data_IF_809120205684
#
_entry.id   IF_809120205684
#
_cell.length_a   1.000
_cell.length_b   1.000
_cell.length_c   1.000
_cell.angle_alpha   90.00
_cell.angle_beta   90.00
_cell.angle_gamma   90.00
#
_symmetry.space_group_name_H-M   'P 1'
#
loop_
_entity.id
_entity.type
_entity.pdbx_description
1 polymer ?
#
# COMPACT_ATOMS: atom_id res chain seq x y z
N UNK A 1 4.68 3.31 21.66
CA UNK A 1 3.74 2.85 20.50
C UNK A 1 4.15 3.47 19.29
N UNK A 2 4.27 3.72 18.44
CA UNK A 2 4.86 4.57 17.06
C UNK A 2 3.47 5.85 16.95
N UNK A 3 3.43 7.10 16.87
CA UNK A 3 3.00 7.66 16.33
C UNK A 3 2.62 7.38 15.01
N UNK A 4 1.18 7.07 14.11
CA UNK A 4 0.80 7.00 12.95
C UNK A 4 0.13 8.00 12.69
N UNK A 5 0.41 8.98 11.68
CA UNK A 5 -0.30 10.07 11.06
C UNK A 5 -0.82 9.86 9.81
N UNK A 6 -0.09 8.60 8.86
CA UNK A 6 -0.33 8.32 7.34
C UNK A 6 -0.79 6.81 7.37
N UNK A 7 -1.53 6.48 6.71
CA UNK A 7 -1.62 5.81 5.76
C UNK A 7 -1.29 5.79 3.74
N UNK A 8 -0.44 4.98 3.58
CA UNK A 8 0.40 5.46 2.38
C UNK A 8 0.10 3.91 1.55
N UNK A 9 -0.90 4.26 0.55
CA UNK A 9 -0.97 3.10 -0.28
C UNK A 9 -0.27 2.81 -1.86
N UNK A 10 0.18 2.28 -2.45
CA UNK A 10 1.21 1.50 -3.20
C UNK A 10 0.59 0.35 -4.08
N UNK A 11 1.14 0.77 -5.38
CA UNK A 11 1.41 -0.43 -6.05
C UNK A 11 2.56 -1.05 -6.50
N UNK A 12 2.88 -2.39 -6.52
CA UNK A 12 3.73 -2.69 -7.04
C UNK A 12 4.43 -3.02 -8.30
N UNK A 13 4.18 -2.38 -9.45
CA UNK A 13 4.52 -2.33 -10.48
C UNK A 13 4.57 -3.20 -11.25
N UNK A 14 3.69 -4.23 -10.99
CA UNK A 14 3.42 -5.46 -12.46
C UNK A 14 2.81 -5.19 -12.67
N UNK A 15 3.07 -5.78 -14.08
CA UNK A 15 2.30 -5.82 -15.20
C UNK A 15 0.68 -6.60 -15.09
N UNK A 16 -0.06 -5.91 -15.70
CA UNK A 16 -1.24 -6.11 -15.77
C UNK A 16 -1.20 -8.02 -16.50
N UNK A 17 -1.75 -9.46 -16.01
CA UNK A 17 -1.69 -10.78 -16.92
C UNK A 17 -0.23 -11.33 -16.44
N UNK A 18 0.44 -10.73 -15.33
CA UNK A 18 1.65 -11.35 -14.64
C UNK A 18 1.14 -11.18 -13.01
N UNK A 19 2.02 -12.22 -12.48
CA UNK A 19 1.64 -12.20 -11.04
C UNK A 19 2.83 -12.25 -10.30
N UNK A 20 2.86 -11.51 -9.34
CA UNK A 20 3.62 -11.36 -7.61
C UNK A 20 3.15 -11.62 -6.77
N UNK A 21 3.79 -12.62 -6.19
CA UNK A 21 3.18 -13.28 -5.05
C UNK A 21 4.02 -12.42 -3.48
N UNK A 22 3.48 -12.39 -2.37
CA UNK A 22 4.12 -11.65 -1.24
C UNK A 22 5.26 -11.96 -1.33
N UNK A 23 5.79 -13.23 -1.07
CA UNK A 23 7.13 -13.46 -1.06
C UNK A 23 8.23 -13.07 -2.09
N UNK A 24 7.53 -13.37 -2.96
CA UNK A 24 8.26 -12.58 -4.64
C UNK A 24 8.42 -10.85 -4.13
N UNK A 25 7.68 -10.93 -3.75
CA UNK A 25 7.77 -8.91 -3.65
C UNK A 25 8.93 -8.94 -2.10
N UNK A 26 9.05 -9.74 -1.77
CA UNK A 26 9.50 -9.78 -0.36
C UNK A 26 11.81 -10.17 -0.89
N UNK A 27 11.49 -11.12 -1.50
CA UNK A 27 12.46 -11.21 -2.15
C UNK A 27 13.23 -10.16 -3.05
N UNK A 28 12.29 -9.53 -3.92
CA UNK A 28 12.54 -8.49 -4.69
C UNK A 28 13.37 -7.02 -3.91
N UNK A 29 12.75 -6.81 -3.18
CA UNK A 29 13.21 -6.05 -1.23
C UNK A 29 14.42 -6.07 -1.05
N UNK A 30 14.82 -7.25 -0.94
CA UNK A 30 15.72 -8.10 -0.15
C UNK A 30 16.65 -8.14 -0.86
N UNK A 31 16.93 -8.94 -2.62
CA UNK A 31 17.97 -8.79 -3.41
C UNK A 31 18.64 -7.67 -4.30
N UNK A 32 17.06 -6.80 -3.99
CA UNK A 32 17.39 -5.96 -5.09
C UNK A 32 17.52 -4.58 -5.02
N UNK A 33 17.18 -4.15 -3.35
CA UNK A 33 16.77 -2.61 -2.73
C UNK A 33 17.62 -2.81 -1.26
N UNK A 34 18.10 -3.86 -0.91
CA UNK A 34 19.04 -4.16 -0.06
C UNK A 34 18.36 -3.88 1.06
N UNK A 35 16.81 -4.43 1.37
CA UNK A 35 16.04 -4.17 2.52
C UNK A 35 15.93 -5.91 3.59
N UNK A 36 16.10 -5.36 4.61
CA UNK A 36 16.23 -6.33 5.74
C UNK A 36 14.76 -7.46 5.28
N UNK A 37 13.74 -6.92 4.79
CA UNK A 37 12.63 -7.52 4.79
C UNK A 37 11.71 -6.48 3.54
N UNK A 38 10.41 -7.14 3.08
CA UNK A 38 8.88 -6.61 2.41
C UNK A 38 9.40 -5.26 3.21
N UNK A 39 9.48 -3.87 2.60
CA UNK A 39 9.26 -2.82 2.73
C UNK A 39 8.10 -2.00 2.86
N UNK A 40 6.69 -3.04 2.92
CA UNK A 40 5.19 -2.17 3.36
C UNK A 40 4.88 -3.37 4.58
N UNK A 41 3.96 -2.99 5.22
CA UNK A 41 3.16 -3.36 6.36
C UNK A 41 2.28 -4.38 6.25
N UNK A 42 1.67 -4.52 4.67
CA UNK A 42 0.62 -5.07 4.29
C UNK A 42 0.58 -5.35 2.88
N UNK A 43 0.37 -6.71 1.71
CA UNK A 43 0.41 -6.57 0.53
C UNK A 43 -0.55 -7.82 0.27
N UNK A 44 -1.35 -7.11 -1.23
CA UNK A 44 -2.32 -7.65 -1.67
C UNK A 44 -2.20 -8.10 -2.61
N UNK A 45 -2.60 -9.47 -3.03
CA UNK A 45 -2.72 -10.07 -4.40
C UNK A 45 -3.82 -10.00 -4.88
N UNK A 46 -3.74 -10.30 -6.27
CA UNK A 46 -4.63 -9.96 -7.13
C UNK A 46 -6.27 -10.33 -6.54
N UNK A 47 -6.40 -11.76 -5.89
CA UNK A 47 -7.34 -12.77 -5.58
C UNK A 47 -7.91 -11.33 -4.28
N UNK A 48 -7.28 -11.00 -3.90
CA UNK A 48 -7.64 -9.97 -2.51
C UNK A 48 -6.77 -10.48 -1.11
N UNK A 49 -6.20 -11.57 -1.25
CA UNK A 49 -5.57 -12.34 -0.14
C UNK A 49 -4.83 -11.04 -0.20
N UNK A 50 -4.58 -10.61 1.75
CA UNK A 50 -4.37 -9.59 2.48
C UNK A 50 -2.70 -9.96 3.01
N UNK A 51 -1.65 -10.08 2.78
CA UNK A 51 -0.68 -10.57 3.41
C UNK A 51 0.45 -9.24 4.05
N UNK A 52 0.71 -10.23 5.35
CA UNK A 52 1.11 -9.56 6.41
C UNK A 52 2.47 -9.20 6.38
N UNK A 53 2.93 -8.02 6.22
CA UNK A 53 4.59 -7.68 5.96
C UNK A 53 5.20 -7.15 7.38
N UNK A 54 5.48 -6.01 7.23
CA UNK A 54 6.19 -5.61 8.69
C UNK A 54 5.27 -5.21 9.29
N UNK A 55 5.67 -6.05 10.59
CA UNK A 55 4.75 -5.21 12.20
C UNK A 55 4.40 -3.70 12.51
N UNK A 56 3.40 -3.49 12.40
CA UNK A 56 2.91 -2.00 12.63
C UNK A 56 3.81 -1.34 13.10
N UNK A 57 4.53 -1.81 14.49
CA UNK A 57 5.11 -1.50 15.33
C UNK A 57 6.56 -1.08 14.62
N UNK A 58 7.12 -1.53 13.87
CA UNK A 58 8.47 -1.40 12.97
C UNK A 58 8.38 -0.55 11.71
N UNK A 59 9.72 0.26 11.61
CA UNK A 59 9.52 1.17 10.38
C UNK A 59 9.74 0.34 9.18
N UNK A 60 8.53 1.07 8.29
CA UNK A 60 8.75 0.27 7.18
C UNK A 60 9.79 1.25 5.97
N UNK A 61 9.62 0.63 5.01
CA UNK A 61 10.61 1.21 3.75
C UNK A 61 10.22 1.39 2.50
N UNK A 62 8.87 2.03 2.33
CA UNK A 62 8.03 2.13 1.49
C UNK A 62 7.92 3.52 0.94
N UNK A 63 8.45 4.57 1.46
CA UNK A 63 7.79 6.10 1.50
C UNK A 63 9.29 6.77 2.18
N UNK A 64 10.39 7.56 0.97
CA UNK A 64 10.91 7.97 1.74
C UNK A 64 10.76 9.39 2.53
N UNK A 65 11.63 9.41 3.79
CA UNK A 65 10.77 10.68 4.61
C UNK A 65 9.59 11.04 5.08
N UNK A 66 8.74 9.87 5.07
CA UNK A 66 7.31 9.49 6.04
C UNK A 66 7.45 7.94 6.46
N UNK A 67 8.37 7.17 6.28
CA UNK A 67 8.62 5.56 6.84
C UNK A 67 8.13 5.68 8.48
N UNK A 68 8.60 6.63 9.13
CA UNK A 68 9.04 6.68 10.90
C UNK A 68 7.37 6.51 11.13
N UNK A 69 6.10 7.33 10.72
CA UNK A 69 5.43 7.27 10.89
C UNK A 69 3.42 7.47 10.30
N UNK A 70 4.36 6.10 9.36
CA UNK A 70 3.08 5.97 8.52
C UNK A 70 2.93 3.94 8.29
N UNK A 71 1.88 4.15 7.75
CA UNK A 71 1.33 2.06 7.34
C UNK A 71 2.00 2.16 5.83
N UNK A 72 2.50 1.10 5.07
CA UNK A 72 2.24 1.52 3.80
C UNK A 72 1.34 -0.16 3.44
N UNK A 73 0.67 0.29 2.68
CA UNK A 73 -0.44 -1.00 2.45
C UNK A 73 -0.01 -0.65 0.57
N UNK A 74 0.62 -2.02 -0.08
CA UNK A 74 0.64 -2.13 -1.37
C UNK A 74 -0.53 -3.03 -2.09
N UNK A 75 -0.73 -3.17 -3.46
CA UNK A 75 -1.26 -3.92 -3.48
C UNK A 75 -0.85 -4.40 -5.03
N UNK A 76 -1.00 -6.09 -5.38
CA UNK A 76 -0.14 -6.21 -6.02
C UNK A 76 -0.81 -5.45 -7.99
N UNK A 77 -0.35 -4.83 -8.80
CA UNK A 77 -0.11 -4.34 -10.14
C UNK A 77 0.27 -2.86 -10.23
N UNK A 78 -0.26 -2.21 -11.01
CA UNK A 78 -0.24 -0.89 -11.25
C UNK A 78 0.21 -0.64 -12.56
N UNK A 79 0.25 -1.49 -13.91
CA UNK A 79 0.99 -1.28 -14.98
C UNK A 79 0.34 -1.85 -15.81
N UNK A 80 -0.36 -1.33 -16.99
CA UNK A 80 -1.03 -1.83 -17.62
C UNK A 80 0.11 -3.21 -18.41
N UNK A 81 -0.49 -4.22 -19.66
CA UNK A 81 -0.18 -4.62 -20.53
C UNK A 81 1.57 -4.45 -21.28
N UNK A 82 1.51 -2.92 -21.51
CA UNK A 82 2.48 -2.72 -21.94
C UNK A 82 3.47 -1.93 -21.46
N UNK A 83 3.09 -2.09 -19.76
CA UNK A 83 4.23 -0.79 -18.90
C UNK A 83 3.77 0.09 -18.43
N UNK A 84 2.68 0.76 -18.98
CA UNK A 84 2.90 2.01 -18.40
C UNK A 84 1.26 1.99 -17.03
N UNK A 85 1.96 3.30 -16.08
CA UNK A 85 1.21 3.16 -15.61
C UNK A 85 -0.65 3.06 -15.08
N UNK A 86 -1.39 2.34 -14.61
CA UNK A 86 -2.61 2.21 -14.97
C UNK A 86 -3.37 1.54 -13.35
N UNK A 87 -4.53 1.98 -13.18
CA UNK A 87 -4.97 1.41 -11.80
C UNK A 87 -5.78 0.19 -12.24
N UNK A 88 -4.77 -1.20 -12.52
CA UNK A 88 -5.04 -2.60 -12.44
C UNK A 88 -5.94 -3.25 -11.13
N UNK A 89 -6.68 -2.86 -10.29
CA UNK A 89 -7.31 -3.24 -8.80
C UNK A 89 -8.06 -4.00 -9.81
N UNK A 90 -7.89 -5.36 -8.88
CA UNK A 90 -9.49 -6.41 -9.09
C UNK A 90 -10.12 -5.89 -8.07
N UNK A 91 -11.69 -6.31 -8.19
CA UNK A 91 -12.51 -6.19 -7.31
C UNK A 91 -12.46 -6.49 -5.91
N UNK A 92 -11.82 -8.15 -5.95
CA UNK A 92 -11.41 -8.45 -4.69
C UNK A 92 -10.42 -7.35 -3.76
N UNK A 93 -9.75 -7.24 -4.14
CA UNK A 93 -8.16 -6.07 -4.29
C UNK A 93 -8.96 -4.65 -3.92
N UNK A 94 -9.98 -4.15 -3.87
CA UNK A 94 -10.30 -3.23 -3.68
C UNK A 94 -11.70 -3.76 -2.98
N UNK A 95 -12.37 -4.45 -2.83
CA UNK A 95 -13.20 -4.70 -1.08
C UNK A 95 -12.04 -4.90 0.09
N UNK A 96 -10.96 -6.01 -0.66
CA UNK A 96 -9.48 -6.10 0.36
C UNK A 96 -8.97 -5.20 1.36
N UNK A 97 -8.41 -4.04 0.23
CA UNK A 97 -8.20 -2.31 0.79
C UNK A 97 -9.44 -1.77 1.72
N UNK A 98 -10.39 -1.74 1.05
CA UNK A 98 -11.28 -1.03 1.71
C UNK A 98 -11.58 -1.35 3.07
N UNK A 99 -11.58 -2.73 3.35
CA UNK A 99 -12.11 -2.91 4.61
C UNK A 99 -10.55 -3.25 5.44
N UNK A 100 -9.39 -3.04 5.02
CA UNK A 100 -8.19 -2.89 6.00
C UNK A 100 -7.82 -1.43 5.95
N UNK A 101 -8.38 -0.99 5.42
CA UNK A 101 -8.07 0.71 5.59
C UNK A 101 -9.07 1.40 6.70
N UNK A 102 -10.77 0.57 6.75
CA UNK A 102 -10.97 0.80 7.59
C UNK A 102 -10.96 0.42 9.15
N UNK A 103 -10.18 -0.81 9.21
CA UNK A 103 -9.38 -1.43 10.78
C UNK A 103 -8.02 -0.71 10.85
N UNK A 104 -7.47 -0.17 10.11
CA UNK A 104 -6.28 0.66 10.17
C UNK A 104 -6.86 2.02 10.90
N UNK A 105 -7.88 2.66 10.33
CA UNK A 105 -8.56 3.92 10.77
C UNK A 105 -8.88 4.10 12.26
N UNK A 106 -9.62 2.18 12.47
CA UNK A 106 -9.97 2.41 13.76
C UNK A 106 -9.14 2.64 14.55
N UNK A 107 -7.89 1.92 14.71
CA UNK A 107 -6.59 1.91 15.39
C UNK A 107 -5.87 3.32 14.81
N UNK A 108 -6.00 3.99 13.76
CA UNK A 108 -5.22 4.97 13.64
C UNK A 108 -6.37 6.22 13.72
N UNK A 109 -7.09 7.14 13.95
CA UNK A 109 -8.50 7.64 13.93
C UNK A 109 -7.87 9.00 13.13
N UNK A 110 -6.73 9.47 13.48
CA UNK A 110 -5.81 10.65 12.85
C UNK A 110 -5.40 10.08 11.83
N UNK A 111 -5.19 9.18 11.44
CA UNK A 111 -4.32 9.13 10.13
C UNK A 111 -4.99 9.65 8.97
N UNK A 112 -4.31 9.95 8.24
CA UNK A 112 -4.65 10.54 6.79
C UNK A 112 -4.41 9.19 5.88
N UNK A 113 -5.38 9.21 5.00
CA UNK A 113 -5.34 8.13 3.74
C UNK A 113 -4.93 8.51 2.52
N UNK A 114 -3.72 8.32 1.93
CA UNK A 114 -3.16 9.27 0.37
C UNK A 114 -2.54 7.66 0.20
N UNK A 115 -2.42 8.68 -1.36
CA UNK A 115 -1.17 7.77 -2.13
C UNK A 115 0.22 7.90 -2.00
N UNK A 116 1.16 7.28 -2.32
CA UNK A 116 2.70 7.50 -2.31
C UNK A 116 2.42 8.84 -3.48
N UNK A 117 2.03 9.00 -4.43
CA UNK A 117 2.09 10.39 -5.35
C UNK A 117 1.67 11.68 -4.90
N UNK A 118 0.94 11.50 -3.93
CA UNK A 118 0.30 12.87 -2.92
C UNK A 118 1.97 13.34 -2.61
N UNK A 119 2.92 12.31 -1.66
CA UNK A 119 3.88 12.72 -1.05
C UNK A 119 5.04 12.72 -1.84
N UNK A 120 5.33 12.48 -3.40
CA UNK A 120 6.09 12.75 -4.03
C UNK A 120 5.66 12.29 -5.61
N UNK A 121 5.06 14.06 -6.28
CA UNK A 121 4.13 13.92 -7.34
C UNK A 121 5.19 13.54 -8.30
N UNK A 122 6.86 13.07 -8.34
CA UNK A 122 7.03 12.56 -9.52
C UNK A 122 6.70 11.08 -9.81
N UNK A 123 5.97 10.78 -8.86
CA UNK A 123 5.54 9.18 -9.04
C UNK A 123 4.06 8.83 -9.33
N UNK A 124 3.97 7.91 -10.23
CA UNK A 124 2.40 7.82 -10.42
C UNK A 124 1.66 6.66 -9.48
N UNK A 125 2.47 6.26 -8.71
CA UNK A 125 2.33 5.16 -7.40
C UNK A 125 1.10 6.07 -7.19
N UNK A 126 -0.13 5.85 -6.47
CA UNK A 126 -0.48 4.13 -6.60
C UNK A 126 -1.70 3.72 -8.22
N UNK A 127 -1.75 4.89 -8.53
CA UNK A 127 -2.36 5.04 -10.40
C UNK A 127 -3.32 5.24 -10.05
N UNK A 128 -4.36 5.57 -9.01
CA UNK A 128 -5.11 6.49 -8.61
C UNK A 128 -5.13 7.70 -7.87
N UNK A 129 -6.47 8.54 -7.72
CA UNK A 129 -6.51 8.94 -6.46
C UNK A 129 -6.93 8.57 -5.49
N UNK A 130 -6.03 8.05 -4.69
CA UNK A 130 -6.35 7.60 -3.17
C UNK A 130 -7.17 8.65 -2.02
N UNK A 131 -6.25 9.92 -1.93
CA UNK A 131 -7.18 10.53 -1.14
C UNK A 131 -8.69 11.18 -1.53
N UNK A 132 -9.22 11.34 -2.94
CA UNK A 132 -10.72 11.67 -3.53
C UNK A 132 -11.48 9.81 -2.97
N UNK A 133 -10.60 8.60 -3.70
CA UNK A 133 -11.43 7.48 -3.47
C UNK A 133 -11.68 7.49 -1.70
N UNK A 134 -11.06 7.65 -1.00
CA UNK A 134 -11.04 7.07 0.44
C UNK A 134 -11.47 8.15 1.31
N UNK A 135 -11.70 9.66 0.76
CA UNK A 135 -12.50 10.49 1.88
C UNK A 135 -13.16 10.24 2.74
N UNK A 136 -14.62 9.34 2.32
CA UNK A 136 -15.36 8.86 3.18
C UNK A 136 -15.12 7.88 3.98
N UNK A 137 -13.90 7.38 4.39
CA UNK A 137 -13.45 6.08 5.01
C UNK A 137 -12.94 7.14 6.39
N UNK A 138 -13.84 7.12 7.34
CA UNK A 138 -13.81 7.51 8.20
C UNK A 138 -14.31 6.83 9.76
N UNK A 139 -13.32 6.82 10.79
CA UNK A 139 -13.41 6.26 11.84
C UNK A 139 -14.41 6.18 12.71
N UNK A 140 -15.67 4.92 12.84
CA UNK A 140 -16.93 5.19 13.68
C UNK A 140 -15.98 5.14 15.00
N UNK A 141 -16.03 6.12 15.43
CA UNK A 141 -15.62 6.57 16.92
C UNK A 141 -17.51 5.52 17.60
N UNK A 142 -17.40 5.03 18.21
CA UNK A 142 -18.69 4.28 19.38
C UNK A 142 -18.37 5.21 20.42
#
# INVERSE_FOLDING_TARGET
MRTITLIIIHCSATPEGKSLSAEACRQDHILHRGFRDIGYHFYITRDGEIHRGRALEKIGAHCRNHNTHSVGVCYEGGLDANGKPKDTRTLEQKGALLALLRELKRQFPKALIVGHRDLNPMKGCPCFDAVKEYSQVISYQK
#
